data_IF_676087668194
#
_entry.id   IF_676087668194
#
_cell.length_a   1.000
_cell.length_b   1.000
_cell.length_c   1.000
_cell.angle_alpha   90.00
_cell.angle_beta   90.00
_cell.angle_gamma   90.00
#
_symmetry.space_group_name_H-M   'P 1'
#
loop_
_entity.id
_entity.type
_entity.pdbx_description
1 polymer ?
#
# COMPACT_ATOMS: atom_id res chain seq x y z
N UNK A 1 12.33 -1.92 -16.17
CA UNK A 1 11.95 -2.92 -15.64
C UNK A 1 13.17 -3.92 -15.80
N UNK A 2 13.24 -4.36 -16.91
CA UNK A 2 14.35 -5.14 -16.96
C UNK A 2 15.99 -4.84 -16.48
N UNK A 3 16.31 -4.00 -16.61
CA UNK A 3 17.42 -2.91 -15.34
C UNK A 3 17.22 -3.06 -14.03
N UNK A 4 15.43 -2.82 -13.65
CA UNK A 4 15.44 -3.54 -12.17
C UNK A 4 15.56 -4.57 -11.27
N UNK A 5 15.38 -6.02 -12.07
CA UNK A 5 14.93 -6.68 -12.45
C UNK A 5 16.92 -7.68 -12.32
N UNK A 6 17.12 -7.09 -12.99
CA UNK A 6 18.58 -7.01 -13.55
C UNK A 6 19.59 -7.25 -11.75
N UNK A 7 19.25 -6.29 -11.20
CA UNK A 7 19.75 -6.18 -10.13
C UNK A 7 19.82 -7.06 -9.08
N UNK A 8 20.50 -8.09 -8.45
CA UNK A 8 20.55 -9.44 -7.72
C UNK A 8 19.66 -9.20 -6.93
N UNK A 9 18.11 -9.97 -6.56
CA UNK A 9 17.73 -10.30 -5.78
C UNK A 9 16.39 -9.17 -5.87
N UNK A 10 16.45 -8.13 -6.60
CA UNK A 10 14.76 -7.68 -6.79
C UNK A 10 13.85 -8.44 -7.35
N UNK A 11 12.53 -8.08 -7.13
CA UNK A 11 11.66 -8.59 -7.89
C UNK A 11 10.86 -7.61 -8.57
N UNK A 12 9.98 -7.63 -9.82
CA UNK A 12 9.43 -6.57 -10.41
C UNK A 12 8.49 -7.42 -11.27
N UNK A 13 7.45 -7.31 -11.16
CA UNK A 13 6.02 -7.59 -12.76
C UNK A 13 5.70 -7.04 -12.99
N UNK A 14 4.93 -7.14 -14.04
CA UNK A 14 3.90 -6.01 -15.03
C UNK A 14 3.02 -6.88 -15.19
N UNK A 15 1.57 -6.99 -14.56
CA UNK A 15 0.28 -7.64 -14.90
C UNK A 15 -0.49 -6.29 -15.93
N UNK A 16 -0.84 -7.11 -17.27
CA UNK A 16 -1.57 -6.72 -18.33
C UNK A 16 -3.04 -6.90 -18.20
N UNK A 17 -3.90 -6.32 -18.82
CA UNK A 17 -5.21 -6.68 -19.33
C UNK A 17 -5.68 -5.94 -20.23
N UNK A 18 -6.60 -6.06 -21.11
CA UNK A 18 -7.55 -5.36 -21.95
C UNK A 18 -8.43 -4.34 -21.86
N UNK A 19 -8.45 -3.66 -21.51
CA UNK A 19 -9.42 -2.42 -21.18
C UNK A 19 -9.39 -1.22 -22.67
N UNK A 20 -10.94 -1.54 -22.72
CA UNK A 20 -11.75 -0.46 -23.54
C UNK A 20 -10.72 -1.15 -25.07
N UNK A 21 -10.24 -2.63 -24.71
CA UNK A 21 -9.57 -2.69 -26.81
C UNK A 21 -8.12 -2.02 -26.57
N UNK A 22 -7.69 -2.05 -25.62
CA UNK A 22 -6.40 -1.48 -25.22
C UNK A 22 -5.49 -2.18 -24.00
N UNK A 23 -4.52 -2.58 -24.33
CA UNK A 23 -3.58 -3.38 -23.42
C UNK A 23 -3.28 -2.72 -22.41
N UNK A 24 -3.43 -2.81 -21.18
CA UNK A 24 -3.26 -1.39 -20.37
C UNK A 24 -2.62 -2.37 -19.37
N UNK A 25 -1.25 -1.81 -18.35
CA UNK A 25 -0.51 -2.49 -17.29
C UNK A 25 -1.37 -2.14 -16.00
N UNK A 26 -2.23 -3.43 -15.65
CA UNK A 26 -3.19 -2.80 -14.32
C UNK A 26 -2.50 -2.84 -13.31
N UNK A 27 -1.52 -3.83 -12.63
CA UNK A 27 -0.56 -3.39 -12.16
C UNK A 27 0.95 -3.66 -12.03
N UNK A 28 1.65 -2.52 -11.52
CA UNK A 28 3.43 -2.88 -11.57
C UNK A 28 3.89 -2.89 -10.01
N UNK A 29 4.46 -4.04 -10.03
CA UNK A 29 5.10 -4.63 -8.70
C UNK A 29 6.58 -4.09 -8.46
N UNK A 30 6.95 -3.59 -7.65
CA UNK A 30 8.14 -3.57 -7.22
C UNK A 30 8.73 -3.44 -5.90
N UNK A 31 9.94 -4.67 -5.91
CA UNK A 31 10.30 -5.05 -4.33
C UNK A 31 11.42 -5.36 -4.72
N UNK A 32 12.45 -4.53 -4.18
CA UNK A 32 14.09 -4.36 -4.04
C UNK A 32 14.19 -5.61 -2.86
N UNK A 33 15.53 -6.46 -2.78
CA UNK A 33 15.97 -7.32 -1.86
C UNK A 33 16.18 -6.60 -0.52
N UNK A 34 16.34 -5.17 -0.60
CA UNK A 34 16.49 -4.45 1.17
C UNK A 34 15.41 -4.22 1.71
N UNK A 35 14.05 -4.14 0.40
CA UNK A 35 12.44 -3.86 1.01
C UNK A 35 12.39 -5.75 1.92
N UNK A 36 12.66 -6.47 1.19
CA UNK A 36 12.34 -8.43 1.88
C UNK A 36 12.92 -8.34 2.94
N UNK A 37 14.30 -7.88 2.98
CA UNK A 37 15.08 -8.05 4.23
C UNK A 37 14.71 -7.05 5.47
N UNK A 38 14.06 -6.06 4.98
CA UNK A 38 13.07 -5.12 6.14
C UNK A 38 12.05 -5.77 6.17
N UNK A 39 10.96 -6.11 6.04
CA UNK A 39 10.08 -6.74 6.32
C UNK A 39 10.14 -8.18 7.10
N UNK A 40 10.88 -8.51 7.25
CA UNK A 40 11.44 -10.46 7.28
C UNK A 40 12.05 -9.82 8.71
N UNK A 41 12.62 -8.27 8.96
CA UNK A 41 12.79 -8.22 10.63
C UNK A 41 11.70 -7.26 10.90
N UNK A 42 10.86 -6.77 11.00
CA UNK A 42 9.68 -5.68 11.35
C UNK A 42 8.20 -5.99 10.75
N UNK A 43 8.19 -7.89 10.81
CA UNK A 43 6.98 -7.96 10.07
C UNK A 43 5.29 -8.03 10.48
N UNK A 44 5.67 -7.48 12.34
CA UNK A 44 4.16 -7.36 12.44
C UNK A 44 2.94 -6.41 12.40
N UNK A 45 3.62 -4.94 11.42
CA UNK A 45 2.76 -4.33 11.33
C UNK A 45 3.33 -3.10 10.62
N UNK A 46 2.15 -3.77 9.33
CA UNK A 46 1.78 -3.08 7.86
C UNK A 46 1.39 -1.67 8.08
N UNK A 47 1.81 -0.85 7.41
CA UNK A 47 1.19 0.40 6.24
C UNK A 47 0.59 0.62 5.30
N UNK A 48 -0.24 0.55 5.03
CA UNK A 48 -1.16 0.54 3.22
C UNK A 48 -1.25 2.30 2.83
N UNK A 49 -0.74 2.64 2.17
CA UNK A 49 -1.08 3.93 1.26
C UNK A 49 -1.19 4.02 0.29
N UNK A 50 -2.14 4.82 -0.52
CA UNK A 50 -1.83 5.43 -2.11
C UNK A 50 -2.04 6.84 -2.03
N UNK A 51 -1.06 6.88 -3.21
CA UNK A 51 -1.33 8.44 -3.67
C UNK A 51 -2.20 8.66 -5.09
N UNK A 52 -2.59 9.97 -4.81
CA UNK A 52 -3.28 10.24 -6.01
C UNK A 52 -2.27 11.37 -6.36
N UNK A 53 -2.53 10.80 -8.25
CA UNK A 53 -2.59 12.05 -8.94
C UNK A 53 -1.31 12.40 -8.96
N UNK A 54 -0.16 11.73 -9.28
CA UNK A 54 1.37 11.36 -9.06
C UNK A 54 2.19 11.64 -10.50
N UNK A 55 1.17 11.43 -11.42
CA UNK A 55 1.54 11.17 -12.82
C UNK A 55 0.64 11.72 -13.91
N UNK A 56 0.69 11.53 -15.32
CA UNK A 56 -0.18 12.03 -16.52
C UNK A 56 -1.24 10.94 -16.74
N UNK A 57 -0.45 9.86 -16.42
CA UNK A 57 -1.29 8.48 -17.17
C UNK A 57 -2.35 8.16 -15.66
N UNK A 58 -2.53 9.05 -14.28
CA UNK A 58 -3.08 8.49 -13.19
C UNK A 58 -3.02 7.64 -12.40
N UNK A 59 -1.82 6.84 -12.91
CA UNK A 59 -1.72 5.95 -11.93
C UNK A 59 -1.75 6.28 -10.48
N UNK A 60 -2.22 5.21 -9.62
CA UNK A 60 -2.05 5.19 -8.21
C UNK A 60 -1.03 4.79 -7.69
N UNK A 61 0.00 5.50 -7.18
CA UNK A 61 1.15 4.21 -6.27
C UNK A 61 0.98 4.17 -5.32
N UNK A 62 1.03 2.59 -5.04
CA UNK A 62 0.26 2.23 -3.63
C UNK A 62 1.48 1.39 -3.16
N UNK A 63 1.67 1.96 -2.23
CA UNK A 63 2.69 1.37 -1.36
C UNK A 63 3.03 0.61 0.13
N UNK A 64 3.35 0.09 0.64
CA UNK A 64 3.83 -0.92 1.96
C UNK A 64 4.59 -0.52 2.38
N UNK A 65 4.95 -0.22 3.89
CA UNK A 65 5.80 -0.14 4.69
C UNK A 65 5.69 -0.61 5.87
N UNK A 66 6.64 -1.14 6.28
CA UNK A 66 7.23 -1.96 7.79
C UNK A 66 7.08 -0.93 8.72
N UNK A 67 6.69 -0.85 9.97
CA UNK A 67 6.53 0.09 11.40
C UNK A 67 7.69 -0.67 11.79
N UNK A 68 9.40 0.20 12.04
CA UNK A 68 10.52 -0.24 12.59
C UNK A 68 10.82 -0.19 14.24
N UNK A 69 11.38 -0.43 14.52
CA UNK A 69 11.28 -0.28 16.12
C UNK A 69 11.79 1.00 16.85
N UNK A 70 11.84 1.84 15.75
CA UNK A 70 12.22 3.53 15.96
C UNK A 70 10.87 4.17 15.58
N UNK A 71 9.78 3.48 15.33
CA UNK A 71 8.36 4.38 15.03
C UNK A 71 8.31 4.91 13.63
N UNK A 72 9.69 4.48 13.05
CA UNK A 72 9.16 4.83 11.31
C UNK A 72 8.86 4.17 10.35
N UNK A 73 7.72 4.16 9.55
CA UNK A 73 7.90 3.91 8.50
C UNK A 73 8.93 3.40 7.71
N UNK A 74 8.68 2.19 7.16
CA UNK A 74 10.18 2.10 6.08
C UNK A 74 9.54 1.27 4.91
N UNK A 75 9.67 1.78 3.35
CA UNK A 75 9.15 0.86 2.51
C UNK A 75 9.39 -0.63 1.90
N UNK A 76 8.87 -1.60 1.79
CA UNK A 76 8.54 -2.69 1.86
C UNK A 76 8.15 -3.34 0.75
N UNK A 77 7.19 -2.94 -0.16
CA UNK A 77 6.76 -2.92 -1.74
C UNK A 77 6.18 -1.76 -2.24
N UNK A 78 6.53 -0.92 -3.58
CA UNK A 78 5.87 -0.10 -4.64
C UNK A 78 4.96 -1.04 -5.13
N UNK A 79 3.67 -0.43 -5.61
CA UNK A 79 2.88 -0.89 -7.13
C UNK A 79 2.38 0.33 -7.33
N UNK A 80 2.69 -0.01 -8.85
CA UNK A 80 1.52 1.31 -9.79
C UNK A 80 0.36 0.57 -10.21
N UNK A 81 -0.67 1.05 -9.84
CA UNK A 81 -2.55 0.46 -10.18
C UNK A 81 -2.67 1.48 -11.00
N UNK A 82 -3.65 0.95 -12.02
CA UNK A 82 -3.99 1.59 -12.84
C UNK A 82 -5.53 1.77 -12.14
N UNK A 83 -6.06 1.29 -10.87
CA UNK A 83 -6.63 1.98 -9.95
C UNK A 83 -7.30 1.23 -8.57
N UNK A 84 -7.91 1.73 -8.03
CA UNK A 84 -7.95 1.49 -6.10
C UNK A 84 -9.29 0.66 -6.38
N UNK A 85 -9.61 -0.28 -6.84
CA UNK A 85 -10.58 -1.32 -6.94
C UNK A 85 -9.77 -2.90 -6.97
N UNK A 86 -10.69 -3.41 -6.30
CA UNK A 86 -10.58 -4.83 -5.82
C UNK A 86 -9.66 -5.85 -6.43
N UNK A 87 -9.54 -6.01 -7.45
CA UNK A 87 -8.80 -6.89 -8.15
C UNK A 87 -7.42 -6.31 -8.54
N UNK A 88 -7.30 -4.65 -8.59
CA UNK A 88 -5.91 -4.38 -9.24
C UNK A 88 -4.89 -4.16 -7.51
N UNK A 89 -5.48 -4.08 -6.44
CA UNK A 89 -5.47 -4.07 -4.92
C UNK A 89 -4.67 -5.78 -4.99
N UNK A 90 -5.79 -6.69 -4.93
CA UNK A 90 -5.27 -7.75 -4.46
C UNK A 90 -4.23 -8.24 -5.19
N UNK A 91 -3.95 -8.04 -6.13
CA UNK A 91 -2.54 -8.50 -7.09
C UNK A 91 -2.03 -8.30 -6.65
N UNK A 92 -1.46 -6.51 -6.04
CA UNK A 92 -0.22 -6.21 -5.83
C UNK A 92 -0.28 -6.90 -4.22
N UNK A 93 -1.29 -7.08 -3.46
CA UNK A 93 -0.84 -7.77 -2.55
C UNK A 93 -0.42 -8.88 -2.51
N UNK A 94 -1.27 -9.85 -3.37
CA UNK A 94 -0.73 -11.18 -3.53
C UNK A 94 0.52 -11.46 -3.98
N UNK A 95 1.20 -10.28 -4.43
CA UNK A 95 2.39 -10.33 -4.56
C UNK A 95 3.56 -9.95 -3.72
N UNK A 96 3.34 -9.24 -2.69
CA UNK A 96 3.48 -8.76 -1.54
C UNK A 96 4.33 -10.30 -0.96
N UNK A 97 2.69 -11.05 -0.91
CA UNK A 97 3.03 -12.35 0.12
C UNK A 97 3.78 -13.15 -0.31
N UNK A 98 3.14 -13.72 -1.95
CA UNK A 98 4.20 -14.16 -2.55
C UNK A 98 5.64 -14.29 -2.21
N UNK A 99 6.49 -12.71 -2.14
CA UNK A 99 7.83 -12.59 -2.31
C UNK A 99 7.97 -12.65 -0.76
N UNK A 100 7.00 -12.46 0.08
CA UNK A 100 7.70 -12.12 1.47
C UNK A 100 6.84 -13.01 2.33
N UNK A 101 7.50 -14.19 2.88
CA UNK A 101 6.42 -15.29 3.83
C UNK A 101 6.15 -14.67 5.17
N UNK A 102 7.44 -14.22 5.45
CA UNK A 102 6.97 -13.49 6.91
C UNK A 102 5.73 -12.70 7.04
N UNK A 103 5.10 -12.75 5.81
CA UNK A 103 3.54 -11.91 6.25
C UNK A 103 2.70 -12.97 7.21
N UNK A 104 3.10 -14.04 7.28
CA UNK A 104 1.86 -14.91 8.37
C UNK A 104 2.26 -14.40 9.80
N UNK A 105 3.38 -13.48 9.99
CA UNK A 105 3.95 -12.79 11.37
C UNK A 105 2.93 -11.82 11.35
N UNK A 106 2.00 -11.05 10.74
CA UNK A 106 1.35 -10.21 10.58
C UNK A 106 0.35 -9.99 11.37
N UNK A 107 0.15 -8.76 12.40
CA UNK A 107 -0.82 -8.19 13.18
C UNK A 107 -1.62 -7.52 13.25
N UNK A 108 -1.11 -6.32 12.72
CA UNK A 108 -1.61 -5.41 12.55
C UNK A 108 -1.28 -4.53 10.84
N UNK A 109 -3.03 -3.93 10.14
CA UNK A 109 -2.19 -3.20 9.01
C UNK A 109 -2.97 -2.22 9.26
N UNK A 110 -2.44 -1.15 9.17
CA UNK A 110 -2.45 0.43 9.04
C UNK A 110 -3.40 1.17 7.86
N UNK A 111 -4.10 2.06 7.59
CA UNK A 111 -4.45 2.43 6.38
C UNK A 111 -4.84 3.64 5.94
N UNK A 112 -4.77 4.11 4.92
CA UNK A 112 -5.67 5.61 4.83
C UNK A 112 -6.74 5.42 5.14
N UNK A 113 -7.47 6.68 5.15
CA UNK A 113 -8.84 7.08 5.24
C UNK A 113 -9.19 6.60 3.74
N UNK A 114 -8.67 7.13 2.96
CA UNK A 114 -8.83 7.22 1.13
C UNK A 114 -9.07 5.80 0.85
N UNK A 115 -9.20 4.38 1.95
CA UNK A 115 -9.54 3.11 1.40
C UNK A 115 -10.95 2.98 1.31
N UNK A 116 -12.04 3.43 0.24
CA UNK A 116 -12.89 3.35 0.68
C UNK A 116 -13.50 1.54 0.79
N UNK A 117 -12.48 0.94 0.70
CA UNK A 117 -12.87 -0.49 0.81
C UNK A 117 -11.92 -1.27 1.59
N UNK A 118 -12.48 -0.66 3.35
CA UNK A 118 -11.64 -1.53 4.04
C UNK A 118 -11.50 -3.12 4.35
N UNK A 119 -12.92 -3.69 3.72
CA UNK A 119 -12.96 -4.71 3.26
C UNK A 119 -12.44 -5.95 2.58
N UNK A 120 -11.72 -4.85 1.11
CA UNK A 120 -10.94 -5.77 0.55
C UNK A 120 -9.75 -6.36 0.75
N UNK A 121 -9.17 -5.22 2.14
CA UNK A 121 -7.95 -5.96 2.87
C UNK A 121 -7.89 -6.84 3.76
N UNK A 122 -9.27 -7.49 4.25
CA UNK A 122 -9.54 -8.40 4.91
C UNK A 122 -9.20 -9.92 4.40
N UNK A 123 -9.69 -9.72 3.31
CA UNK A 123 -9.80 -11.05 2.16
C UNK A 123 -7.99 -11.86 1.99
N UNK A 124 -7.40 -11.07 2.00
CA UNK A 124 -5.84 -11.10 2.08
C UNK A 124 -5.36 -11.70 2.91
N UNK A 125 -5.65 -10.88 4.05
CA UNK A 125 -4.90 -10.86 5.56
C UNK A 125 -6.06 -11.43 6.43
N UNK A 126 -6.68 -12.66 6.56
CA UNK A 126 -7.57 -12.90 7.72
C UNK A 126 -6.99 -12.92 8.62
N UNK A 127 -7.84 -12.80 10.21
CA UNK A 127 -6.91 -12.74 11.32
C UNK A 127 -6.76 -11.61 11.63
N UNK A 128 -5.99 -11.11 10.78
CA UNK A 128 -5.17 -9.02 10.87
C UNK A 128 -5.85 -8.13 11.02
N UNK A 129 -5.38 -7.28 12.24
CA UNK A 129 -6.26 -6.58 12.94
C UNK A 129 -6.05 -5.30 12.06
N UNK A 130 -7.54 -4.78 11.31
CA UNK A 130 -7.45 -3.47 10.70
C UNK A 130 -7.67 -2.40 11.23
N UNK A 131 -6.81 -1.75 11.02
CA UNK A 131 -6.76 -0.16 12.16
C UNK A 131 -6.73 1.11 10.79
N UNK A 132 -7.42 2.13 11.59
CA UNK A 132 -7.37 3.70 10.23
C UNK A 132 -5.75 4.27 10.90
N UNK A 133 -4.98 4.64 9.86
CA UNK A 133 -3.64 5.37 10.33
C UNK A 133 -4.42 6.64 11.15
N UNK A 134 -3.67 6.62 12.60
CA UNK A 134 -3.81 7.59 12.98
C UNK A 134 -3.30 9.21 12.89
N UNK A 135 -2.43 8.96 11.59
CA UNK A 135 -2.14 10.37 10.87
C UNK A 135 -3.12 11.08 10.49
N UNK A 136 -3.99 9.87 9.44
CA UNK A 136 -5.23 10.09 8.93
C UNK A 136 -6.18 10.90 9.36
N UNK A 137 -6.48 9.62 10.36
CA UNK A 137 -7.62 10.22 11.57
C UNK A 137 -7.62 12.04 11.72
N UNK A 138 -6.03 12.20 12.41
CA UNK A 138 -6.02 13.59 13.19
C UNK A 138 -5.99 14.37 11.97
N UNK A 139 -5.45 14.43 11.24
CA UNK A 139 -5.64 15.32 10.29
C UNK A 139 -7.04 15.35 9.37
N UNK A 140 -7.81 14.39 8.74
CA UNK A 140 -9.22 14.80 9.13
C UNK A 140 -9.83 15.75 9.87
N UNK A 141 -9.73 14.89 11.65
CA UNK A 141 -10.19 15.51 12.31
C UNK A 141 -10.24 17.51 12.10
N UNK A 142 -8.66 17.95 12.31
CA UNK A 142 -8.10 19.39 12.07
C UNK A 142 -9.00 19.65 11.04
N UNK A 143 -9.11 19.10 10.00
CA UNK A 143 -9.24 19.52 8.44
C UNK A 143 -10.90 20.05 8.85
N UNK A 144 -11.95 18.70 9.29
CA UNK A 144 -13.09 19.12 10.28
C UNK A 144 -13.67 20.27 10.94
N UNK A 145 -12.99 20.27 11.81
CA UNK A 145 -12.64 21.61 13.20
C UNK A 145 -12.57 22.64 12.18
N UNK A 146 -11.77 22.72 11.44
CA UNK A 146 -11.43 23.98 10.39
C UNK A 146 -12.17 24.72 9.57
N UNK A 147 -13.23 23.74 9.21
CA UNK A 147 -14.12 23.43 7.81
C UNK A 147 -15.44 24.29 8.36
N UNK A 148 -15.98 23.75 9.54
CA UNK A 148 -16.65 23.80 10.61
C UNK A 148 -17.36 25.27 11.21
N UNK A 149 -18.29 25.77 10.66
CA UNK A 149 -18.71 26.83 11.75
C UNK A 149 -19.07 26.55 13.25
N UNK A 150 -18.01 25.55 13.79
CA UNK A 150 -18.00 25.35 15.14
C UNK A 150 -16.79 26.17 15.75
N UNK A 151 -17.56 27.53 16.56
CA UNK A 151 -17.09 28.76 17.33
C UNK A 151 -16.12 28.31 18.49
N UNK A 152 -14.92 27.61 18.21
CA UNK A 152 -14.17 27.55 19.03
C UNK A 152 -13.05 28.37 18.68
N UNK A 153 -13.43 29.88 19.01
CA UNK A 153 -12.35 30.85 19.67
C UNK A 153 -12.02 31.08 21.28
N UNK A 154 -10.30 31.08 20.86
CA UNK A 154 -9.51 30.66 21.82
C UNK A 154 -10.07 31.64 22.60
#
# INVERSE_FOLDING_TARGET
MAEFIEQTGNVGRIFVDDVNLKKIATCITLQTKHMRALFEQFPEVLLIDATHDTNRSKYKVFSLMAHDTFGKGQFVQHALLQNERWPTLLTALEQFKSNTPAWIKLKCVLVAKAFTEMSVLQTPFPGVTMLLCQFHVLKYFRKEIAASVYCFNA
#
